data_IF_191930755471
#
_entry.id   IF_191930755471
#
_cell.length_a   1.000
_cell.length_b   1.000
_cell.length_c   1.000
_cell.angle_alpha   90.00
_cell.angle_beta   90.00
_cell.angle_gamma   90.00
#
_symmetry.space_group_name_H-M   'P 1'
#
loop_
_entity.id
_entity.type
_entity.pdbx_description
1 polymer ?
#
# COMPACT_ATOMS: atom_id res chain seq x y z
N UNK A 1 18.53 -25.30 -15.89
CA UNK A 1 17.91 -24.40 -15.42
C UNK A 1 18.08 -22.71 -16.04
N UNK A 2 17.00 -21.98 -15.76
CA UNK A 2 16.66 -20.36 -16.42
C UNK A 2 17.60 -20.04 -14.71
N UNK A 3 18.47 -19.00 -15.56
CA UNK A 3 19.06 -17.88 -14.51
C UNK A 3 17.53 -17.14 -13.45
N UNK A 4 17.61 -17.11 -12.19
CA UNK A 4 16.89 -16.22 -11.66
C UNK A 4 16.63 -15.06 -12.23
N UNK A 5 15.36 -14.26 -12.54
CA UNK A 5 15.26 -13.37 -13.32
C UNK A 5 15.97 -11.84 -12.29
N UNK A 6 16.91 -11.06 -13.32
CA UNK A 6 17.65 -10.02 -11.86
C UNK A 6 16.89 -9.31 -11.58
N UNK A 7 16.92 -8.96 -10.10
CA UNK A 7 16.12 -8.14 -8.96
C UNK A 7 16.68 -6.52 -9.91
N UNK A 8 15.38 -5.85 -10.25
CA UNK A 8 15.23 -4.46 -10.74
C UNK A 8 15.52 -3.71 -9.10
N UNK A 9 16.70 -2.89 -9.10
CA UNK A 9 16.69 -2.58 -8.02
C UNK A 9 15.65 -1.10 -7.60
N UNK A 10 15.16 -0.62 -8.95
CA UNK A 10 14.07 0.33 -9.10
C UNK A 10 13.31 -0.06 -8.51
N UNK A 11 12.22 -1.38 -9.03
CA UNK A 11 11.28 -1.65 -8.69
C UNK A 11 11.63 -2.55 -7.03
N UNK A 12 12.54 -2.48 -6.28
CA UNK A 12 12.47 -3.27 -4.97
C UNK A 12 12.68 -1.90 -4.40
N UNK A 13 13.01 -0.60 -4.96
CA UNK A 13 13.16 0.27 -4.04
C UNK A 13 11.88 0.49 -4.00
N UNK A 14 10.75 0.44 -5.21
CA UNK A 14 9.53 0.90 -4.98
C UNK A 14 8.79 0.33 -4.53
N UNK A 15 9.04 -1.00 -4.15
CA UNK A 15 8.77 -1.82 -2.86
C UNK A 15 8.38 -1.47 -1.75
N UNK A 16 9.73 -0.52 -1.08
CA UNK A 16 10.22 -0.06 0.07
C UNK A 16 9.18 0.94 0.50
N UNK A 17 9.32 2.16 -0.95
CA UNK A 17 8.89 3.39 -0.64
C UNK A 17 7.17 2.87 -0.72
N UNK A 18 6.36 1.91 -1.43
CA UNK A 18 5.22 1.84 -1.11
C UNK A 18 4.89 1.21 0.08
N UNK A 19 5.80 0.57 0.81
CA UNK A 19 5.46 0.11 2.20
C UNK A 19 5.57 1.20 3.06
N UNK A 20 6.80 2.02 2.59
CA UNK A 20 7.15 3.41 3.50
C UNK A 20 5.38 3.93 3.58
N UNK A 21 4.69 3.92 2.60
CA UNK A 21 3.33 5.15 2.27
C UNK A 21 2.57 4.14 2.60
N UNK A 22 2.47 3.09 2.94
CA UNK A 22 1.13 2.43 3.69
C UNK A 22 1.64 3.06 5.08
N UNK A 23 2.67 2.92 5.78
CA UNK A 23 3.04 3.35 7.74
C UNK A 23 2.67 5.18 7.07
N UNK A 24 2.99 5.85 6.53
CA UNK A 24 2.44 6.88 6.52
C UNK A 24 1.07 7.10 6.12
N UNK A 25 0.24 6.39 5.69
CA UNK A 25 -1.44 6.93 5.47
C UNK A 25 -1.99 6.07 6.83
N UNK A 26 -1.54 4.97 7.32
CA UNK A 26 -1.57 4.61 9.00
C UNK A 26 -1.26 5.29 10.05
N UNK A 27 -0.50 6.54 9.69
CA UNK A 27 -0.50 7.67 10.84
C UNK A 27 -1.52 8.33 10.49
N UNK A 28 -2.50 8.64 9.24
CA UNK A 28 -3.18 9.30 9.44
C UNK A 28 -4.96 8.65 9.75
N UNK A 29 -4.71 7.44 9.22
CA UNK A 29 -6.12 6.52 9.01
C UNK A 29 -6.25 5.89 10.67
N UNK A 30 -4.76 5.07 11.11
CA UNK A 30 -5.09 4.84 13.03
C UNK A 30 -4.86 5.91 13.35
N UNK A 31 -3.69 6.47 13.30
CA UNK A 31 -2.77 7.27 14.18
C UNK A 31 -3.86 8.59 14.68
N UNK A 32 -4.30 9.06 13.28
CA UNK A 32 -5.43 10.14 13.88
C UNK A 32 -6.99 9.77 13.38
N UNK A 33 -7.70 8.84 13.43
CA UNK A 33 -8.45 8.07 13.85
C UNK A 33 -9.62 8.52 12.53
N UNK A 34 -8.74 8.61 11.36
CA UNK A 34 -9.16 9.44 9.59
C UNK A 34 -10.76 8.67 9.49
N UNK A 35 -11.06 7.50 9.60
CA UNK A 35 -12.20 6.97 9.13
C UNK A 35 -13.54 6.78 9.95
N UNK A 36 -13.00 7.48 11.29
CA UNK A 36 -14.68 7.38 12.60
C UNK A 36 -14.67 8.95 12.40
N UNK A 37 -13.67 9.73 12.94
CA UNK A 37 -13.18 10.81 13.53
C UNK A 37 -12.22 11.85 12.70
N UNK A 38 -13.02 11.85 11.40
CA UNK A 38 -11.45 12.47 10.33
C UNK A 38 -11.25 14.16 11.33
N UNK A 39 -9.94 14.22 11.16
CA UNK A 39 -9.91 16.00 11.61
C UNK A 39 -10.19 16.98 10.65
N UNK A 40 -10.89 18.07 11.41
CA UNK A 40 -11.20 19.22 11.22
C UNK A 40 -10.00 20.46 11.46
N UNK A 41 -10.20 21.27 10.53
CA UNK A 41 -8.73 22.19 10.62
C UNK A 41 -9.81 23.59 9.81
N UNK A 42 -9.71 24.37 11.01
CA UNK A 42 -10.11 25.95 10.13
C UNK A 42 -9.07 26.74 9.21
N UNK A 43 -9.75 27.48 8.16
CA UNK A 43 -9.23 27.80 7.02
C UNK A 43 -8.79 29.50 7.67
N UNK A 44 -9.54 29.61 8.86
CA UNK A 44 -9.16 31.22 9.48
C UNK A 44 -7.61 31.50 10.03
N UNK A 45 -7.74 30.19 10.86
CA UNK A 45 -6.50 29.99 11.91
C UNK A 45 -5.09 29.49 10.32
N UNK A 46 -4.31 30.44 10.54
CA UNK A 46 -2.67 29.87 9.41
C UNK A 46 -1.72 28.66 9.50
N UNK A 47 -1.89 28.07 11.03
CA UNK A 47 -1.32 26.79 11.30
C UNK A 47 -2.15 26.10 10.95
N UNK A 48 -3.59 25.77 11.15
CA UNK A 48 -4.84 25.02 10.86
C UNK A 48 -4.83 24.46 9.49
N UNK A 49 -4.76 25.94 8.37
CA UNK A 49 -4.59 25.68 6.99
C UNK A 49 -3.65 25.21 6.43
N UNK A 50 -2.09 25.60 7.12
CA UNK A 50 -1.30 25.24 6.30
C UNK A 50 -1.05 23.80 6.58
N UNK A 51 -1.36 23.20 8.18
CA UNK A 51 -1.25 21.82 8.28
C UNK A 51 -2.61 21.01 7.47
N UNK A 52 -3.95 21.28 6.99
CA UNK A 52 -5.06 20.39 6.63
C UNK A 52 -4.38 20.47 4.69
N UNK A 53 -3.68 21.35 3.99
CA UNK A 53 -2.83 21.20 2.60
C UNK A 53 -1.59 20.36 2.91
N UNK A 54 -1.27 20.43 4.26
CA UNK A 54 0.30 19.43 3.80
C UNK A 54 -0.40 18.10 4.44
N UNK A 55 -1.31 17.69 5.23
CA UNK A 55 -1.44 16.52 5.48
C UNK A 55 -2.48 16.11 4.00
N UNK A 56 -3.54 16.63 4.05
CA UNK A 56 -4.65 16.48 2.26
C UNK A 56 -3.16 16.08 1.57
N UNK A 57 -2.17 16.60 1.58
CA UNK A 57 -1.13 16.29 0.43
C UNK A 57 -0.37 15.07 0.63
N UNK A 58 -0.08 15.15 1.93
CA UNK A 58 0.64 14.03 2.68
C UNK A 58 -0.26 12.71 1.95
N UNK A 59 -1.65 12.97 2.70
CA UNK A 59 -2.79 11.36 2.64
C UNK A 59 -2.99 11.08 0.92
N UNK A 60 -2.88 12.00 0.09
CA UNK A 60 -2.88 11.65 -1.42
C UNK A 60 -1.66 10.93 -1.69
N UNK A 61 -0.84 11.77 -1.46
CA UNK A 61 0.97 10.93 -2.04
C UNK A 61 0.69 9.42 -1.34
N UNK A 62 0.42 9.24 -0.28
CA UNK A 62 0.62 8.00 0.33
C UNK A 62 -0.49 6.64 -0.13
N UNK A 63 -1.82 7.28 -0.09
CA UNK A 63 -2.62 6.32 -0.61
C UNK A 63 -2.48 5.13 -1.61
N UNK A 64 -1.27 5.71 -2.44
CA UNK A 64 -0.66 4.96 -3.74
C UNK A 64 -0.03 3.71 -3.10
N UNK A 65 0.07 3.35 -2.39
CA UNK A 65 1.30 2.51 -1.31
C UNK A 65 0.25 0.96 -1.79
N UNK A 66 -0.69 0.66 -1.63
CA UNK A 66 -1.14 -0.18 -1.77
C UNK A 66 -1.33 -0.85 -3.22
N UNK A 67 -1.71 0.27 -4.10
CA UNK A 67 -2.09 -0.01 -5.24
C UNK A 67 -0.41 -0.28 -6.40
N UNK A 68 0.55 0.41 -5.97
CA UNK A 68 1.69 0.37 -6.85
C UNK A 68 2.22 -1.10 -6.17
N UNK A 69 2.17 -2.04 -4.87
CA UNK A 69 2.48 -3.10 -4.64
C UNK A 69 1.97 -4.06 -5.34
N UNK A 70 0.61 -3.98 -5.55
CA UNK A 70 -0.20 -5.10 -6.45
C UNK A 70 0.59 -4.81 -8.19
N UNK A 71 0.08 -3.95 -8.42
CA UNK A 71 0.81 -3.18 -9.52
C UNK A 71 2.14 -3.87 -10.52
N UNK A 72 3.11 -3.85 -9.22
CA UNK A 72 4.30 -4.60 -9.30
C UNK A 72 4.33 -6.08 -9.63
N UNK A 73 3.29 -6.68 -8.37
CA UNK A 73 2.70 -7.78 -8.65
C UNK A 73 2.75 -8.22 -10.13
N UNK A 74 1.21 -7.77 -10.50
CA UNK A 74 0.94 -7.96 -12.22
C UNK A 74 1.98 -7.67 -12.71
N UNK A 75 2.58 -6.60 -12.82
CA UNK A 75 4.01 -6.23 -13.99
C UNK A 75 5.10 -7.14 -13.92
N UNK A 76 5.49 -8.06 -13.21
CA UNK A 76 6.05 -9.27 -12.97
C UNK A 76 5.61 -10.76 -13.91
N UNK A 77 4.29 -10.96 -12.41
CA UNK A 77 3.63 -12.00 -12.67
C UNK A 77 3.21 -12.46 -13.97
N UNK A 78 2.92 -11.38 -14.74
CA UNK A 78 1.55 -11.16 -16.27
C UNK A 78 2.55 -12.39 -16.96
N UNK A 79 3.76 -12.36 -17.24
CA UNK A 79 4.72 -12.86 -18.15
C UNK A 79 5.15 -14.61 -17.30
N UNK A 80 4.18 -15.05 -16.34
CA UNK A 80 4.38 -16.53 -15.78
C UNK A 80 3.47 -16.65 -15.54
N UNK A 81 2.89 -18.20 -16.49
CA UNK A 81 1.76 -19.24 -16.14
C UNK A 81 2.12 -20.22 -15.21
N UNK A 82 3.30 -20.13 -14.32
CA UNK A 82 3.22 -21.08 -13.24
C UNK A 82 2.73 -20.69 -12.03
N UNK A 83 1.99 -21.94 -11.48
CA UNK A 83 1.68 -21.30 -9.96
C UNK A 83 2.94 -20.98 -9.14
N UNK A 84 2.07 -20.60 -8.02
CA UNK A 84 3.17 -19.39 -7.02
C UNK A 84 2.82 -19.65 -5.79
N UNK A 85 3.25 -21.20 -5.64
CA UNK A 85 2.71 -21.91 -4.42
C UNK A 85 3.90 -21.43 -3.26
N UNK A 86 5.25 -21.37 -3.82
CA UNK A 86 6.28 -20.72 -2.94
C UNK A 86 5.76 -19.93 -2.23
N UNK A 87 5.43 -18.81 -3.48
CA UNK A 87 5.33 -17.32 -2.69
C UNK A 87 3.84 -17.31 -1.75
N UNK A 88 2.92 -18.06 -2.20
CA UNK A 88 2.17 -18.34 -1.18
C UNK A 88 2.17 -18.79 0.08
N UNK A 89 3.17 -20.15 0.28
CA UNK A 89 3.67 -20.52 1.48
C UNK A 89 4.68 -19.68 1.76
N UNK A 90 4.87 -18.79 1.43
CA UNK A 90 5.74 -18.15 2.23
C UNK A 90 5.19 -16.76 2.63
N UNK A 91 3.97 -16.46 1.99
CA UNK A 91 3.44 -14.65 2.47
C UNK A 91 2.28 -15.74 3.46
N UNK A 92 1.55 -16.55 3.41
CA UNK A 92 0.87 -17.33 4.31
C UNK A 92 1.81 -17.69 5.75
N UNK A 93 2.76 -18.10 5.70
CA UNK A 93 3.77 -18.64 6.58
C UNK A 93 4.71 -17.40 7.96
N UNK A 94 4.83 -16.38 7.07
CA UNK A 94 5.03 -14.99 7.28
C UNK A 94 3.52 -14.62 8.37
N UNK A 95 2.37 -14.42 8.04
CA UNK A 95 1.69 -13.49 8.27
C UNK A 95 1.47 -14.81 9.34
N UNK A 96 1.28 -16.07 9.51
CA UNK A 96 0.89 -17.09 10.43
C UNK A 96 1.51 -16.34 11.90
N UNK A 97 2.79 -16.39 11.91
CA UNK A 97 4.41 -16.46 12.28
C UNK A 97 3.91 -14.91 13.01
N UNK A 98 3.70 -13.59 12.21
CA UNK A 98 3.32 -12.66 13.16
C UNK A 98 1.46 -12.44 13.61
N UNK A 99 0.94 -13.12 13.30
CA UNK A 99 -0.31 -13.18 13.72
C UNK A 99 -0.66 -13.74 14.93
N UNK A 100 0.66 -14.90 15.39
CA UNK A 100 0.45 -15.55 16.88
C UNK A 100 1.37 -15.08 17.27
N UNK A 101 2.65 -14.91 17.14
CA UNK A 101 3.75 -14.27 17.78
C UNK A 101 3.41 -12.79 18.95
N UNK A 102 2.90 -11.89 17.68
CA UNK A 102 2.66 -10.32 18.63
C UNK A 102 1.77 -10.56 19.87
N UNK A 103 0.70 -11.45 19.63
CA UNK A 103 -0.27 -11.60 20.87
C UNK A 103 0.41 -12.35 22.10
N UNK A 104 1.10 -13.64 21.78
CA UNK A 104 1.67 -14.55 22.59
C UNK A 104 2.71 -13.55 23.34
N UNK A 105 3.75 -12.71 22.46
CA UNK A 105 4.80 -11.95 23.23
C UNK A 105 3.81 -10.95 24.33
N UNK A 106 3.07 -10.78 23.91
CA UNK A 106 2.36 -9.27 24.40
C UNK A 106 1.87 -9.86 25.55
N UNK A 107 1.08 -10.63 25.41
CA UNK A 107 0.50 -11.69 26.71
C UNK A 107 1.29 -12.03 28.03
N UNK A 108 2.87 -12.68 27.06
CA UNK A 108 3.92 -13.24 28.28
C UNK A 108 4.58 -12.01 28.65
N UNK A 109 4.78 -10.70 28.09
CA UNK A 109 4.97 -9.12 29.29
C UNK A 109 4.02 -8.77 29.82
N UNK A 110 2.72 -9.23 30.10
CA UNK A 110 1.82 -8.08 31.29
C UNK A 110 1.66 -7.27 30.28
N UNK A 111 1.86 -7.09 28.58
CA UNK A 111 1.28 -5.72 28.39
C UNK A 111 -0.20 -5.33 27.63
N UNK A 112 -0.60 -6.80 27.52
CA UNK A 112 -2.00 -6.70 27.39
C UNK A 112 -2.67 -8.22 28.30
N UNK A 113 -3.77 -8.16 28.35
CA UNK A 113 -4.04 -9.58 29.38
C UNK A 113 -4.53 -10.59 27.97
N UNK A 114 -5.05 -11.78 28.68
CA UNK A 114 -5.17 -13.30 28.00
C UNK A 114 -6.45 -13.29 26.69
N UNK A 115 -7.00 -12.64 27.67
CA UNK A 115 -8.50 -11.98 26.67
C UNK A 115 -8.16 -11.57 25.36
N UNK A 116 -7.36 -10.85 25.06
CA UNK A 116 -6.84 -10.61 23.64
C UNK A 116 -6.55 -11.12 22.93
N UNK A 117 -6.26 -12.67 23.04
CA UNK A 117 -6.34 -13.93 22.09
C UNK A 117 -7.30 -14.11 21.80
N UNK A 118 -7.26 -13.90 19.98
CA UNK A 118 -8.69 -14.68 18.93
C UNK A 118 -7.92 -15.29 18.34
N UNK A 119 -8.84 -16.35 18.33
CA UNK A 119 -8.71 -17.74 17.63
C UNK A 119 -8.40 -17.67 16.16
N UNK A 120 -9.00 -16.45 16.03
CA UNK A 120 -9.01 -16.04 14.13
C UNK A 120 -7.45 -15.99 14.01
N UNK A 121 -6.57 -15.25 15.08
CA UNK A 121 -4.90 -15.49 15.01
C UNK A 121 -3.98 -16.45 14.37
N UNK A 122 -4.97 -17.52 14.64
CA UNK A 122 -4.08 -19.29 14.29
C UNK A 122 -4.57 -19.14 12.34
N UNK A 123 -5.76 -18.51 12.17
CA UNK A 123 -6.02 -18.95 10.49
C UNK A 123 -6.33 -17.52 9.79
N UNK A 124 -5.13 -16.62 10.13
CA UNK A 124 -4.97 -15.18 9.42
C UNK A 124 -5.84 -14.81 8.45
N UNK A 125 -5.94 -15.74 7.41
CA UNK A 125 -6.50 -15.60 5.96
C UNK A 125 -8.31 -15.71 5.92
N UNK A 126 -8.81 -16.64 7.25
CA UNK A 126 -9.75 -16.81 7.15
C UNK A 126 -10.36 -15.78 8.47
N UNK A 127 -9.84 -15.01 8.81
CA UNK A 127 -10.46 -14.24 10.15
C UNK A 127 -10.16 -13.11 9.38
N UNK A 128 -9.56 -12.54 8.66
CA UNK A 128 -8.92 -11.38 7.88
C UNK A 128 -8.81 -10.50 8.87
N UNK A 129 -7.77 -10.51 9.50
CA UNK A 129 -6.89 -9.80 10.28
C UNK A 129 -5.85 -8.83 9.63
N UNK A 130 -5.57 -8.99 8.65
CA UNK A 130 -4.87 -8.68 7.66
C UNK A 130 -5.60 -8.88 5.79
N UNK A 131 -6.59 -7.81 6.02
CA UNK A 131 -7.40 -7.57 4.60
C UNK A 131 -6.66 -7.75 3.60
N UNK A 132 -5.36 -7.40 3.33
CA UNK A 132 -4.70 -7.08 2.40
C UNK A 132 -4.15 -8.42 1.71
N UNK A 133 -3.28 -9.69 3.14
CA UNK A 133 -2.80 -10.53 2.64
C UNK A 133 -4.00 -11.43 2.61
N UNK A 134 -5.08 -11.49 2.52
CA UNK A 134 -6.45 -12.51 2.04
C UNK A 134 -6.51 -12.38 0.76
N UNK A 135 -6.68 -10.81 0.28
CA UNK A 135 -6.97 -10.60 -1.40
C UNK A 135 -5.79 -10.96 -1.85
N UNK A 136 -4.74 -10.62 -1.39
CA UNK A 136 -3.40 -10.99 -1.78
C UNK A 136 -3.08 -12.36 -2.54
N UNK A 137 -2.72 -13.01 -1.18
CA UNK A 137 -3.19 -14.76 -1.35
C UNK A 137 -3.97 -15.26 -2.50
N UNK A 138 -4.95 -14.29 -2.32
CA UNK A 138 -6.30 -15.19 -3.69
C UNK A 138 -5.58 -14.75 -4.62
N UNK A 139 -5.03 -12.87 -4.78
CA UNK A 139 -4.63 -12.93 -6.54
C UNK A 139 -3.49 -13.94 -6.63
N UNK A 140 -2.73 -14.18 -5.93
CA UNK A 140 -1.82 -14.69 -6.49
C UNK A 140 -2.19 -16.52 -6.81
N UNK A 141 -3.00 -16.93 -6.17
CA UNK A 141 -3.71 -18.22 -6.57
C UNK A 141 -4.37 -18.02 -8.26
N UNK A 142 -4.61 -16.74 -8.57
CA UNK A 142 -5.61 -16.65 -9.69
C UNK A 142 -4.57 -16.24 -10.82
N UNK A 143 -3.13 -15.98 -10.00
CA UNK A 143 -2.28 -14.63 -11.17
C UNK A 143 -1.91 -15.97 -12.35
N UNK A 144 -1.55 -17.48 -12.37
CA UNK A 144 -1.11 -18.32 -13.68
C UNK A 144 -2.09 -18.01 -14.51
N UNK A 145 -3.57 -17.97 -14.01
CA UNK A 145 -4.87 -18.25 -14.77
C UNK A 145 -4.88 -16.56 -15.86
N UNK A 146 -5.00 -15.53 -14.95
CA UNK A 146 -5.24 -13.87 -15.56
C UNK A 146 -3.70 -14.22 -16.58
N UNK A 147 -2.84 -14.73 -16.17
CA UNK A 147 -1.33 -14.60 -16.97
C UNK A 147 -1.73 -15.31 -18.38
N UNK A 148 -2.56 -16.50 -18.21
CA UNK A 148 -3.02 -17.01 -19.30
C UNK A 148 -3.53 -16.47 -20.11
N UNK A 149 -4.56 -16.05 -20.02
CA UNK A 149 -5.87 -14.94 -20.40
C UNK A 149 -4.88 -13.41 -21.20
N UNK A 150 -4.01 -13.01 -20.15
CA UNK A 150 -3.52 -11.62 -20.93
C UNK A 150 -2.56 -12.30 -22.27
N UNK A 151 -1.94 -13.53 -22.16
CA UNK A 151 -1.27 -14.06 -22.96
C UNK A 151 -1.89 -13.99 -24.28
N UNK A 152 -3.49 -14.47 -24.50
CA UNK A 152 -4.04 -14.49 -25.48
C UNK A 152 -4.71 -13.10 -26.02
N UNK A 153 -4.69 -12.36 -25.22
CA UNK A 153 -5.48 -10.91 -25.74
C UNK A 153 -4.74 -10.52 -26.72
N UNK A 154 -5.16 -9.76 -28.06
CA UNK A 154 -4.71 -8.75 -28.56
C UNK A 154 -4.43 -7.13 -27.83
N UNK A 155 -3.44 -6.44 -28.38
CA UNK A 155 -3.37 -4.94 -27.32
C UNK A 155 -4.92 -4.64 -27.27
N UNK A 156 -5.97 -4.76 -28.77
CA UNK A 156 -7.09 -3.73 -28.41
C UNK A 156 -8.03 -4.90 -27.35
N UNK A 157 -7.84 -5.91 -27.82
CA UNK A 157 -9.18 -6.60 -26.83
C UNK A 157 -8.65 -6.39 -25.29
N UNK A 158 -7.46 -6.30 -24.65
CA UNK A 158 -6.52 -6.09 -23.77
C UNK A 158 -7.06 -4.61 -23.22
N UNK A 159 -6.79 -3.46 -24.02
CA UNK A 159 -7.23 -2.31 -23.84
C UNK A 159 -8.96 -2.42 -23.42
N UNK A 160 -9.72 -3.24 -24.14
CA UNK A 160 -11.23 -3.38 -23.68
C UNK A 160 -11.41 -3.83 -22.49
N UNK A 161 -10.49 -5.44 -22.10
CA UNK A 161 -10.63 -5.57 -20.76
C UNK A 161 -10.21 -5.12 -19.93
N UNK A 162 -9.44 -3.72 -19.80
CA UNK A 162 -9.22 -2.64 -19.06
C UNK A 162 -10.21 -1.94 -19.15
N UNK A 163 -10.73 -1.38 -20.13
CA UNK A 163 -11.83 -0.42 -20.08
C UNK A 163 -13.22 -1.02 -19.14
N UNK A 164 -13.71 -2.03 -19.37
CA UNK A 164 -14.65 -3.02 -18.70
C UNK A 164 -14.21 -3.00 -17.08
N UNK A 165 -12.70 -3.43 -16.92
CA UNK A 165 -12.42 -3.82 -15.47
C UNK A 165 -12.20 -2.01 -14.84
N UNK A 166 -12.40 -0.96 -15.45
CA UNK A 166 -12.43 0.17 -15.48
C UNK A 166 -14.36 0.72 -14.74
N UNK A 167 -14.38 0.87 -15.48
CA UNK A 167 -16.21 0.83 -15.45
C UNK A 167 -16.65 0.00 -14.59
N UNK A 168 -16.43 -1.58 -14.09
CA UNK A 168 -16.97 -1.89 -12.64
C UNK A 168 -16.29 -1.76 -11.52
N UNK A 169 -15.36 -1.46 -11.88
CA UNK A 169 -14.47 -0.95 -10.44
C UNK A 169 -14.13 0.65 -9.51
N UNK A 170 -14.50 1.41 -10.99
CA UNK A 170 -14.42 2.88 -10.85
C UNK A 170 -15.88 3.67 -10.00
N UNK A 171 -16.11 4.49 -9.36
CA UNK A 171 -17.61 5.27 -9.45
C UNK A 171 -16.64 6.73 -10.07
N UNK A 172 -17.18 6.64 -11.53
CA UNK A 172 -17.43 7.46 -13.02
C UNK A 172 -18.46 8.19 -12.26
N UNK A 173 -18.37 9.50 -12.38
CA UNK A 173 -19.56 10.13 -12.63
C UNK A 173 -20.75 10.12 -11.99
N UNK A 174 -21.17 9.93 -10.79
CA UNK A 174 -22.30 9.50 -9.88
C UNK A 174 -22.84 8.23 -10.20
N UNK A 175 -21.85 7.15 -11.04
CA UNK A 175 -22.62 6.00 -11.29
C UNK A 175 -22.03 5.10 -10.04
N UNK A 176 -22.46 4.43 -9.32
CA UNK A 176 -22.10 3.79 -7.85
C UNK A 176 -21.30 2.45 -8.41
N UNK A 177 -21.39 1.94 -9.74
CA UNK A 177 -20.33 0.57 -10.02
C UNK A 177 -19.07 -0.01 -9.50
N UNK A 178 -18.38 0.74 -8.99
CA UNK A 178 -17.57 0.34 -8.38
C UNK A 178 -18.09 0.14 -6.83
N UNK A 179 -18.91 0.52 -6.20
CA UNK A 179 -19.71 0.66 -5.02
C UNK A 179 -20.68 -1.07 -5.18
N UNK A 180 -20.93 -1.01 -5.95
CA UNK A 180 -21.76 -2.16 -6.86
C UNK A 180 -21.04 -3.28 -7.15
N UNK A 181 -20.12 -3.56 -7.53
CA UNK A 181 -19.68 -4.67 -8.13
C UNK A 181 -18.11 -5.16 -7.24
N UNK A 182 -17.34 -4.28 -6.98
CA UNK A 182 -16.08 -4.75 -6.56
C UNK A 182 -15.88 -4.28 -5.05
N UNK A 183 -16.32 -2.86 -4.19
CA UNK A 183 -15.62 -2.05 -3.21
C UNK A 183 -14.20 -1.77 -3.30
N UNK A 184 -13.80 -0.55 -2.24
CA UNK A 184 -12.15 -0.63 -2.22
C UNK A 184 -10.89 -1.20 -1.78
N UNK A 185 -11.57 -2.50 -1.68
CA UNK A 185 -10.41 -3.67 -0.90
C UNK A 185 -10.84 -5.15 -1.19
N UNK A 186 -11.17 -5.05 -2.37
CA UNK A 186 -11.53 -6.19 -2.91
C UNK A 186 -10.64 -6.95 -3.91
N UNK A 187 -10.70 -8.40 -3.83
CA UNK A 187 -9.84 -9.47 -5.06
C UNK A 187 -9.97 -8.96 -5.76
N UNK A 188 -11.69 -8.36 -6.33
CA UNK A 188 -11.78 -7.65 -8.03
C UNK A 188 -11.04 -6.63 -8.35
N UNK A 189 -10.92 -5.77 -7.53
CA UNK A 189 -9.71 -4.48 -7.49
C UNK A 189 -8.19 -5.27 -7.91
N UNK A 190 -7.89 -6.10 -6.84
CA UNK A 190 -6.64 -6.55 -7.35
C UNK A 190 -6.55 -7.25 -8.26
N UNK A 191 -7.86 -7.74 -9.00
CA UNK A 191 -7.27 -8.45 -10.53
C UNK A 191 -7.33 -7.47 -11.42
N UNK A 192 -7.77 -6.65 -11.08
CA UNK A 192 -7.82 -4.63 -12.30
C UNK A 192 -6.38 -4.28 -11.96
N UNK A 193 -5.56 -3.79 -10.67
CA UNK A 193 -4.61 -3.77 -11.00
C UNK A 193 -3.28 -4.67 -11.54
N UNK A 194 -3.48 -5.86 -11.18
CA UNK A 194 -2.93 -6.94 -11.71
C UNK A 194 -2.78 -7.25 -13.26
N UNK A 195 -4.29 -7.10 -14.05
CA UNK A 195 -3.96 -6.37 -15.41
C UNK A 195 -3.73 -5.42 -16.21
N UNK A 196 -3.62 -4.00 -15.21
CA UNK A 196 -3.15 -2.95 -15.38
C UNK A 196 -1.42 -3.00 -15.72
N UNK A 197 -0.55 -3.17 -14.27
CA UNK A 197 0.58 -3.84 -14.02
C UNK A 197 1.09 -4.74 -15.65
N UNK A 198 0.20 -5.60 -15.95
CA UNK A 198 0.55 -6.52 -17.07
C UNK A 198 0.50 -5.58 -18.27
N UNK A 199 -0.40 -4.64 -18.52
CA UNK A 199 -0.38 -4.60 -20.15
C UNK A 199 1.06 -3.47 -19.84
N UNK A 200 0.90 -2.54 -18.44
CA UNK A 200 2.14 -1.77 -18.62
C UNK A 200 3.75 -2.61 -18.57
N UNK A 201 3.83 -3.66 -18.69
CA UNK A 201 4.79 -4.40 -18.83
C UNK A 201 4.36 -5.08 -20.64
N UNK A 202 3.99 -5.44 -20.97
CA UNK A 202 3.61 -6.02 -22.15
C UNK A 202 3.24 -4.59 -23.41
N UNK A 203 3.08 -3.86 -22.99
CA UNK A 203 2.51 -3.05 -24.33
C UNK A 203 2.83 -1.09 -23.92
N UNK A 204 3.05 -0.88 -22.46
CA UNK A 204 3.31 0.38 -22.42
C UNK A 204 4.31 0.45 -23.05
N UNK A 205 4.63 1.89 -23.51
CA UNK A 205 6.21 2.59 -24.27
C UNK A 205 6.96 3.41 -23.11
N UNK A 206 7.86 3.61 -23.36
CA UNK A 206 8.87 4.25 -22.05
C UNK A 206 7.80 5.44 -21.54
N UNK A 207 8.34 5.45 -20.08
CA UNK A 207 7.67 6.77 -19.24
C UNK A 207 7.98 8.02 -19.66
N UNK A 208 7.38 8.95 -20.16
CA UNK A 208 7.95 10.35 -19.98
C UNK A 208 8.63 10.81 -19.08
N UNK A 209 9.72 12.03 -19.43
CA UNK A 209 10.66 12.32 -18.55
C UNK A 209 9.81 13.14 -17.37
N UNK A 210 9.06 13.51 -17.27
CA UNK A 210 8.29 14.57 -16.78
C UNK A 210 7.16 13.46 -15.51
N UNK A 211 7.18 12.60 -15.43
CA UNK A 211 5.51 11.89 -15.06
C UNK A 211 6.16 11.85 -13.90
N UNK A 212 6.93 12.27 -13.00
CA UNK A 212 7.22 12.68 -11.93
C UNK A 212 7.16 13.64 -11.17
N UNK A 213 6.80 14.79 -12.13
CA UNK A 213 6.06 15.86 -11.58
C UNK A 213 4.68 16.04 -12.17
N UNK A 214 4.09 15.09 -13.16
CA UNK A 214 3.06 14.83 -13.10
C UNK A 214 1.99 14.51 -12.02
N UNK A 215 2.51 13.50 -11.19
CA UNK A 215 2.36 12.55 -10.07
C UNK A 215 2.51 13.87 -8.96
N UNK A 216 3.15 14.47 -9.21
CA UNK A 216 3.33 15.55 -7.60
C UNK A 216 2.05 16.69 -8.08
N UNK A 217 2.16 17.35 -8.59
CA UNK A 217 1.27 18.24 -9.58
C UNK A 217 -0.18 17.38 -9.36
N UNK A 218 -0.66 16.43 -10.07
CA UNK A 218 -1.55 16.00 -9.90
C UNK A 218 -2.14 15.41 -8.57
N UNK A 219 -1.26 15.08 -7.35
CA UNK A 219 -1.74 14.82 -6.09
C UNK A 219 -2.13 16.23 -5.51
N UNK A 220 -1.10 17.37 -5.29
CA UNK A 220 -1.45 18.97 -5.24
C UNK A 220 -2.80 19.36 -6.38
N UNK A 221 -3.05 19.04 -7.28
CA UNK A 221 -4.40 19.65 -7.98
C UNK A 221 -5.83 18.35 -6.93
N UNK A 222 -5.54 17.40 -6.58
CA UNK A 222 -6.35 16.63 -5.85
C UNK A 222 -6.84 16.85 -4.33
N UNK A 223 -5.85 17.01 -3.99
CA UNK A 223 -5.51 18.50 -2.61
C UNK A 223 -6.34 19.59 -2.89
N UNK A 224 -6.17 20.39 -3.67
CA UNK A 224 -7.13 21.85 -3.98
C UNK A 224 -8.69 21.08 -4.35
N UNK A 225 -8.19 20.80 -5.48
CA UNK A 225 -9.85 20.06 -5.73
C UNK A 225 -10.60 19.65 -4.41
N UNK A 226 -9.86 18.62 -3.80
CA UNK A 226 -10.86 18.49 -2.22
C UNK A 226 -10.95 19.78 -1.55
N UNK A 227 -10.39 20.29 -1.17
CA UNK A 227 -10.45 21.51 -0.62
C UNK A 227 -11.38 22.33 -1.40
N UNK A 228 -11.38 22.73 -2.26
CA UNK A 228 -12.45 23.94 -3.11
C UNK A 228 -14.22 22.68 -3.09
N UNK A 229 -13.90 22.05 -3.10
CA UNK A 229 -15.20 20.80 -3.37
C UNK A 229 -16.16 21.43 -1.59
N UNK A 230 -15.02 21.07 -0.66
CA UNK A 230 -15.73 21.24 0.79
C UNK A 230 -16.26 22.88 1.29
N UNK A 231 -15.17 23.76 0.77
CA UNK A 231 -15.66 24.98 0.77
C UNK A 231 -16.67 25.10 0.00
N UNK A 232 -17.27 25.19 -1.00
CA UNK A 232 -18.17 25.32 -2.19
C UNK A 232 -19.33 24.44 -1.32
N UNK A 233 -19.66 23.59 -0.31
CA UNK A 233 -20.28 23.01 0.24
C UNK A 233 -20.90 23.77 1.34
N UNK A 234 -19.85 25.19 1.62
CA UNK A 234 -21.04 25.91 2.69
C UNK A 234 -19.66 25.61 4.14
N UNK A 235 -18.86 24.93 3.81
CA UNK A 235 -17.78 24.35 5.15
C UNK A 235 -17.45 25.68 5.44
N UNK A 236 -17.27 26.35 6.66
CA UNK A 236 -16.21 27.06 6.67
C UNK A 236 -14.68 26.57 7.48
N UNK A 237 -15.31 24.91 7.97
CA UNK A 237 -14.05 24.01 8.30
C UNK A 237 -14.24 22.78 7.21
N UNK A 238 -12.60 22.78 7.07
CA UNK A 238 -12.26 21.52 6.24
C UNK A 238 -12.37 20.05 6.92
N UNK A 239 -12.54 18.85 6.49
CA UNK A 239 -12.42 17.58 6.98
C UNK A 239 -10.52 17.41 6.47
N UNK A 240 -10.05 16.29 7.06
CA UNK A 240 -8.87 15.50 6.10
C UNK A 240 -9.69 14.58 5.47
N UNK A 241 -9.42 13.61 4.67
CA UNK A 241 -10.50 13.11 3.22
C UNK A 241 -9.38 11.93 2.85
N UNK A 242 -9.47 10.88 3.13
CA UNK A 242 -9.13 9.64 2.20
C UNK A 242 -10.30 9.47 0.87
N UNK A 243 -9.66 8.89 -0.06
CA UNK A 243 -10.37 8.45 -1.00
C UNK A 243 -10.09 6.98 -1.67
N UNK A 244 -11.04 6.68 -2.45
CA UNK A 244 -11.09 5.30 -2.81
C UNK A 244 -10.16 4.53 -3.42
N UNK A 245 -9.19 3.37 -3.10
CA UNK A 245 -8.02 2.91 -4.02
C UNK A 245 -8.29 2.63 -5.39
N UNK A 246 -9.42 1.98 -5.49
CA UNK A 246 -10.11 2.14 -7.23
C UNK A 246 -10.62 3.53 -7.08
N UNK A 247 -10.10 4.53 -7.05
CA UNK A 247 -10.40 5.70 -7.55
C UNK A 247 -9.11 6.85 -7.95
N UNK A 248 -9.27 8.28 -7.61
CA UNK A 248 -8.53 8.78 -8.38
C UNK A 248 -7.29 8.73 -7.72
N UNK A 249 -6.83 8.01 -6.67
CA UNK A 249 -5.52 7.51 -6.40
C UNK A 249 -4.91 6.29 -6.83
N UNK A 250 -5.78 5.55 -7.92
CA UNK A 250 -5.04 4.70 -8.75
C UNK A 250 -3.97 4.76 -9.89
N UNK A 251 -4.79 6.64 -10.23
CA UNK A 251 -4.14 7.18 -11.26
C UNK A 251 -2.91 7.69 -11.18
N UNK A 252 -2.62 8.45 -9.87
CA UNK A 252 -1.53 8.46 -8.89
C UNK A 252 -0.33 7.56 -8.48
N UNK A 253 -1.28 6.19 -8.39
CA UNK A 253 -0.26 4.98 -8.44
C UNK A 253 0.25 4.53 -9.82
N UNK A 254 -0.22 4.76 -10.40
CA UNK A 254 -0.15 4.66 -12.19
C UNK A 254 1.21 5.61 -12.22
N UNK A 255 1.02 6.79 -12.33
CA UNK A 255 2.33 8.05 -12.59
C UNK A 255 3.63 7.03 -11.74
N UNK A 256 3.46 6.70 -10.17
CA UNK A 256 4.47 6.67 -9.56
C UNK A 256 5.10 5.75 -9.78
N UNK A 257 4.27 4.36 -9.89
CA UNK A 257 4.86 3.19 -10.81
C UNK A 257 5.91 3.31 -11.90
N UNK A 258 5.04 4.56 -13.14
CA UNK A 258 6.17 4.60 -14.29
C UNK A 258 7.25 5.74 -14.34
N UNK A 259 6.89 6.74 -12.64
CA UNK A 259 8.31 7.33 -12.52
C UNK A 259 9.49 6.44 -12.14
N UNK A 260 9.04 5.56 -11.19
CA UNK A 260 9.81 4.46 -10.26
C UNK A 260 10.80 3.67 -12.05
N UNK A 261 10.51 3.55 -13.17
CA UNK A 261 10.61 3.12 -14.34
C UNK A 261 12.02 3.73 -14.80
N UNK A 262 11.98 5.12 -14.58
CA UNK A 262 12.88 5.87 -14.98
C UNK A 262 14.11 5.87 -13.55
N UNK A 263 13.63 5.36 -12.61
CA UNK A 263 15.26 5.14 -11.59
C UNK A 263 16.42 5.09 -11.93
N UNK A 264 17.49 5.39 -12.44
CA UNK A 264 18.49 5.16 -13.03
C UNK A 264 19.30 4.81 -10.92
N UNK A 265 19.07 3.32 -10.80
CA UNK A 265 19.69 2.84 -9.80
C UNK A 265 21.41 2.05 -9.91
N UNK A 266 22.38 2.99 -10.35
CA UNK A 266 23.41 2.20 -10.57
C UNK A 266 23.80 0.88 -9.83
N UNK A 267 24.77 0.26 -10.01
CA UNK A 267 25.24 -0.92 -9.44
C UNK A 267 26.02 -0.14 -8.26
N UNK A 268 25.53 0.07 -7.20
CA UNK A 268 26.47 0.85 -6.18
C UNK A 268 25.77 -0.33 -4.37
N UNK A 269 26.56 0.80 -3.59
CA UNK A 269 26.51 0.47 -2.48
C UNK A 269 24.70 0.75 -1.90
N UNK A 270 23.79 1.80 -2.91
CA UNK A 270 22.50 2.00 -2.51
C UNK A 270 21.51 0.76 -2.98
N UNK A 271 21.96 0.09 -4.28
CA UNK A 271 20.96 -0.63 -4.63
C UNK A 271 21.24 -1.99 -4.61
N UNK A 272 22.44 -2.44 -3.78
CA UNK A 272 23.02 -3.65 -2.86
C UNK A 272 21.68 -3.38 -1.70
N UNK A 273 22.15 -2.08 -1.23
CA UNK A 273 21.09 -2.25 0.22
C UNK A 273 19.75 -2.36 0.00
N UNK A 274 18.81 -1.66 -1.10
CA UNK A 274 18.08 -1.66 -1.51
C UNK A 274 17.24 -2.95 -1.75
N UNK A 275 18.23 -3.77 -2.19
CA UNK A 275 18.15 -5.48 -3.13
C UNK A 275 18.00 -6.33 -1.54
N UNK A 276 18.61 -5.76 -0.26
CA UNK A 276 19.03 -6.57 0.75
C UNK A 276 17.79 -6.39 1.66
N UNK A 277 16.68 -5.05 1.68
CA UNK A 277 16.21 -4.68 2.42
C UNK A 277 14.39 -4.90 2.27
N UNK A 278 14.60 -4.38 0.64
CA UNK A 278 12.88 -5.03 0.62
C UNK A 278 12.12 -6.84 0.85
N UNK A 279 13.11 -7.69 0.83
CA UNK A 279 12.74 -8.57 1.37
C UNK A 279 11.91 -8.56 2.89
N UNK A 280 12.09 -7.43 3.55
CA UNK A 280 12.07 -7.28 5.09
C UNK A 280 10.66 -6.31 4.46
N UNK A 281 10.28 -5.75 3.35
CA UNK A 281 8.88 -4.71 3.59
C UNK A 281 7.74 -5.34 3.99
N UNK A 282 7.45 -6.18 3.25
CA UNK A 282 6.20 -7.11 3.82
C UNK A 282 6.01 -7.66 5.00
N UNK A 283 7.03 -7.97 5.83
CA UNK A 283 7.06 -8.17 7.58
C UNK A 283 6.54 -6.60 8.48
N UNK A 284 7.14 -5.58 8.05
CA UNK A 284 6.76 -4.38 8.18
C UNK A 284 5.29 -4.05 8.55
N UNK A 285 4.24 -4.37 7.32
CA UNK A 285 3.08 -4.56 7.39
C UNK A 285 2.52 -5.51 8.27
N UNK A 286 2.96 -6.43 8.36
CA UNK A 286 2.55 -7.17 9.50
C UNK A 286 2.58 -6.90 10.85
N UNK A 287 3.85 -6.04 10.98
CA UNK A 287 3.88 -5.72 12.86
C UNK A 287 3.23 -4.49 12.71
N UNK A 288 3.01 -3.59 11.55
CA UNK A 288 2.69 -2.28 13.02
C UNK A 288 1.31 -2.10 12.43
N UNK A 289 0.27 -3.37 11.15
CA UNK A 289 -1.04 -2.82 10.99
C UNK A 289 -1.42 -4.44 11.81
N UNK A 290 -0.87 -4.72 13.05
CA UNK A 290 -1.27 -6.02 13.88
C UNK A 290 -2.49 -5.17 14.86
N UNK A 291 -3.55 -5.73 14.81
CA UNK A 291 -4.55 -5.06 15.61
C UNK A 291 -4.21 -4.52 16.82
N UNK A 292 -3.80 -5.11 17.91
CA UNK A 292 -3.14 -4.96 19.12
C UNK A 292 -1.65 -3.85 18.71
N UNK A 293 -0.59 -4.21 18.36
CA UNK A 293 0.09 -3.36 17.84
C UNK A 293 -0.46 -1.82 17.27
N UNK A 294 -1.39 -1.69 16.70
CA UNK A 294 -2.09 -0.56 16.31
C UNK A 294 -2.80 0.21 17.47
N UNK A 295 -3.11 -0.42 18.02
CA UNK A 295 -3.83 -0.20 19.87
C UNK A 295 -2.85 0.18 20.65
N UNK A 296 -1.58 -0.38 20.74
CA UNK A 296 -0.66 0.62 21.54
C UNK A 296 0.16 1.49 21.27
N UNK A 297 0.28 1.51 19.48
CA UNK A 297 1.38 1.98 19.55
C UNK A 297 0.46 3.79 18.70
N UNK A 298 -0.55 4.23 18.48
CA UNK A 298 -1.10 4.71 18.07
C UNK A 298 -2.08 5.56 19.18
N UNK A 299 -2.28 4.68 20.45
CA UNK A 299 -3.17 5.56 21.16
C UNK A 299 -2.49 5.50 22.86
N UNK A 300 -1.21 4.71 22.82
CA UNK A 300 -0.61 4.74 23.95
C UNK A 300 0.63 5.61 23.69
N UNK A 301 1.31 5.37 22.79
CA UNK A 301 2.74 5.79 22.74
C UNK A 301 2.81 6.81 21.58
N UNK A 302 1.72 7.46 20.59
CA UNK A 302 1.66 8.43 19.58
C UNK A 302 -0.15 9.09 20.23
N UNK A 303 0.20 10.32 20.57
CA UNK A 303 -1.17 11.52 20.43
C UNK A 303 -1.40 11.94 19.08
N UNK A 304 -1.11 11.65 18.25
CA UNK A 304 -1.37 12.73 16.85
C UNK A 304 -2.56 13.58 16.97
N UNK A 305 -3.47 13.48 17.57
CA UNK A 305 -4.89 14.38 17.56
C UNK A 305 -4.88 15.32 18.68
N UNK A 306 -3.75 15.12 19.75
CA UNK A 306 -3.55 16.57 20.46
C UNK A 306 -2.45 17.57 20.05
N UNK A 307 -2.04 16.88 18.53
CA UNK A 307 -1.05 18.24 17.69
C UNK A 307 -1.69 18.69 16.88
N UNK A 308 -2.98 18.54 16.24
CA UNK A 308 -3.72 19.24 14.87
C UNK A 308 -3.30 20.77 14.89
N UNK A 309 -3.30 21.49 15.67
CA UNK A 309 -2.96 22.53 16.23
C UNK A 309 -1.91 23.08 15.95
N UNK A 310 -0.54 22.20 16.03
CA UNK A 310 0.49 22.47 15.83
C UNK A 310 1.21 22.27 14.73
N UNK A 311 2.31 23.85 14.30
CA UNK A 311 3.18 23.63 13.15
C UNK A 311 3.98 22.40 13.53
N UNK A 312 4.06 21.58 14.26
CA UNK A 312 4.92 20.58 14.62
C UNK A 312 4.30 18.96 13.92
N UNK A 313 2.72 19.12 13.66
CA UNK A 313 2.25 17.83 13.14
C UNK A 313 2.71 17.02 12.15
N UNK A 314 3.22 18.16 11.15
CA UNK A 314 3.31 17.26 9.76
C UNK A 314 5.15 16.34 9.79
N UNK A 315 6.32 17.76 10.65
CA UNK A 315 7.50 16.66 11.17
C UNK A 315 6.93 15.71 12.13
N UNK A 316 6.28 15.12 13.12
CA UNK A 316 5.69 14.85 14.32
C UNK A 316 5.60 13.70 13.17
N UNK A 317 4.48 13.63 12.12
CA UNK A 317 3.85 12.40 11.50
C UNK A 317 5.24 11.72 10.56
N UNK A 318 6.10 12.43 9.68
CA UNK A 318 7.07 12.10 9.21
C UNK A 318 8.42 11.54 10.20
N UNK A 319 8.24 11.70 11.55
CA UNK A 319 9.34 10.92 12.11
C UNK A 319 8.56 10.20 13.21
N UNK A 320 7.28 9.73 13.30
CA UNK A 320 6.66 8.87 13.22
C UNK A 320 6.37 7.52 12.66
N UNK A 321 6.18 7.76 10.92
CA UNK A 321 6.28 7.09 9.96
C UNK A 321 7.84 6.50 10.37
N UNK A 322 8.84 7.29 10.10
CA UNK A 322 10.18 7.02 9.70
C UNK A 322 10.77 5.86 10.90
N UNK A 323 10.39 6.86 12.15
CA UNK A 323 10.57 5.37 13.27
C UNK A 323 10.36 4.00 13.30
N UNK A 324 8.47 4.07 13.04
CA UNK A 324 7.73 2.88 12.77
C UNK A 324 8.48 2.23 11.81
N UNK A 325 8.44 2.32 10.23
CA UNK A 325 9.22 1.66 9.44
C UNK A 325 10.43 1.07 9.74
N UNK A 326 11.32 1.96 10.23
CA UNK A 326 12.90 1.35 10.51
C UNK A 326 12.84 0.55 11.80
N UNK A 327 12.26 0.32 12.70
CA UNK A 327 12.23 -0.57 13.64
C UNK A 327 11.49 -1.97 13.67
N UNK A 328 10.10 -1.24 12.47
CA UNK A 328 9.42 -2.80 12.06
C UNK A 328 10.18 -3.55 11.00
N UNK A 329 11.35 -2.60 10.24
CA UNK A 329 12.29 -3.12 9.21
C UNK A 329 13.36 -4.26 9.97
N UNK A 330 13.65 -3.64 10.59
CA UNK A 330 14.81 -3.91 11.64
C UNK A 330 13.96 -5.44 12.63
N UNK A 331 13.00 -5.59 12.94
CA UNK A 331 12.31 -6.56 13.68
C UNK A 331 12.24 -7.73 12.72
N UNK A 332 11.45 -7.07 11.42
CA UNK A 332 11.16 -8.37 10.41
C UNK A 332 12.33 -9.34 9.95
N UNK A 333 13.73 -8.24 10.23
CA UNK A 333 14.80 -9.09 9.89
C UNK A 333 15.22 -10.45 10.32
N UNK A 334 14.80 -10.11 11.72
CA UNK A 334 14.87 -11.62 13.14
C UNK A 334 13.65 -12.92 12.67
N UNK A 335 12.50 -12.58 11.78
CA UNK A 335 11.60 -13.64 11.59
C UNK A 335 11.48 -13.92 10.00
N UNK A 336 12.85 -13.86 9.82
CA UNK A 336 13.23 -14.27 8.12
C UNK A 336 12.76 -15.60 7.71
N UNK A 337 11.62 -15.91 7.18
CA UNK A 337 11.92 -17.52 7.05
C UNK A 337 12.15 -18.10 5.31
N UNK A 338 13.64 -17.98 5.69
CA UNK A 338 14.78 -18.79 4.78
C UNK A 338 14.57 -20.21 4.65
N UNK A 339 12.99 -20.88 3.26
CA UNK A 339 13.02 -21.73 3.22
C UNK A 339 14.01 -21.96 1.56
N UNK A 340 14.84 -22.80 2.03
CA UNK A 340 15.97 -23.62 1.30
C UNK A 340 16.44 -22.81 0.26
N UNK A 341 17.89 -21.56 0.72
CA UNK A 341 18.58 -21.68 -0.33
C UNK A 341 19.66 -22.97 0.31
N UNK A 342 19.39 -23.86 -0.60
CA UNK A 342 19.97 -24.86 -0.76
C UNK A 342 21.95 -23.76 -1.63
N UNK A 343 22.32 -23.92 -0.60
CA UNK A 343 23.96 -23.35 -1.62
C UNK A 343 24.29 -24.58 -1.85
N UNK A 344 24.39 -24.55 -3.37
CA UNK A 344 25.19 -25.66 -3.98
C UNK A 344 26.44 -25.10 -3.80
N UNK A 345 27.37 -25.89 -3.11
CA UNK A 345 28.68 -25.77 -3.52
C UNK A 345 29.11 -26.63 -4.82
#
# INVERSE_FOLDING_TARGET
MKPATPRLPQFEALRLLAMFFIVALHTSTHGMDLFNHPPVFHLSDGVECANYFLLQAWVNICSVGVNVYVLITGYFLIRSSRFQWEKMGKVWLQTFLFSVAIPACLILTDAVGTEEWKMGYLLPLWSDVYWFVTRYVALLALAPFLSRLAAQLTRRDYLILLAVLAVLNFKFFGVPYGEIFSGNKSLFWFISLFFFGGYLRQHAPAPHRYVGWAFLGYCILLTLCLALFQWRGGKEEVQLMTGAYNGFHFFSAVMLFRWAQRWNLSDGFWSRTICRLSPFAFGVYLLHDHPLVRQLLWHCVLDLPASLGSAWLLPLCLASTLSIFIVSLFLSSFVRVDVCRKRRS
#
